data_IF_760229169948
#
_entry.id   IF_760229169948
#
_cell.length_a   1.000
_cell.length_b   1.000
_cell.length_c   1.000
_cell.angle_alpha   90.00
_cell.angle_beta   90.00
_cell.angle_gamma   90.00
#
_symmetry.space_group_name_H-M   'P 1'
#
loop_
_entity.id
_entity.type
_entity.pdbx_description
1 polymer ?
#
# COMPACT_ATOMS: atom_id res chain seq x y z
N UNK A 1 -0.80 14.92 21.32
CA UNK A 1 -1.45 15.02 20.00
C UNK A 1 -0.70 14.59 18.81
N UNK A 2 -1.34 14.03 18.01
CA UNK A 2 -0.50 13.79 16.42
C UNK A 2 -0.35 14.91 15.82
N UNK A 3 0.65 15.17 15.04
CA UNK A 3 1.11 16.17 14.16
C UNK A 3 2.00 15.60 12.63
N UNK A 4 1.34 15.54 12.09
CA UNK A 4 1.58 15.56 10.58
C UNK A 4 2.71 16.45 10.41
N UNK A 5 4.31 16.29 9.58
CA UNK A 5 4.65 16.27 9.35
C UNK A 5 5.39 16.39 7.30
N UNK A 6 6.19 17.68 7.57
CA UNK A 6 6.92 17.40 5.74
C UNK A 6 8.67 17.66 6.63
N UNK A 7 9.49 17.30 6.34
CA UNK A 7 10.59 17.27 6.74
C UNK A 7 11.80 17.00 5.79
N UNK A 8 12.62 17.69 6.28
CA UNK A 8 14.38 17.10 4.80
C UNK A 8 15.10 16.36 6.07
N UNK A 9 15.56 14.85 5.28
CA UNK A 9 16.74 14.32 6.01
C UNK A 9 18.06 15.25 5.89
N UNK A 10 19.20 14.27 6.42
CA UNK A 10 20.54 14.46 6.12
C UNK A 10 21.22 14.99 4.59
N UNK A 11 19.75 14.01 3.83
CA UNK A 11 20.22 13.90 2.44
C UNK A 11 19.56 14.72 1.09
N UNK A 12 18.88 15.78 1.84
CA UNK A 12 18.20 16.70 1.24
C UNK A 12 16.83 16.19 1.00
N UNK A 13 16.44 14.86 1.27
CA UNK A 13 15.31 14.07 0.84
C UNK A 13 13.87 14.79 1.38
N UNK A 14 13.24 14.89 1.07
CA UNK A 14 11.43 15.51 1.79
C UNK A 14 10.85 13.94 2.11
N UNK A 15 10.79 14.10 3.45
CA UNK A 15 10.05 12.82 4.51
C UNK A 15 8.84 13.55 5.04
N UNK A 16 7.79 12.91 4.41
CA UNK A 16 6.20 13.31 5.53
C UNK A 16 5.49 12.07 5.78
N UNK A 17 5.08 11.96 7.07
CA UNK A 17 4.58 11.36 7.88
C UNK A 17 4.21 12.24 9.14
N UNK A 18 4.22 11.35 10.75
CA UNK A 18 3.35 11.81 11.88
C UNK A 18 3.90 11.15 12.54
N UNK A 19 3.78 12.42 13.55
CA UNK A 19 4.85 12.36 15.17
C UNK A 19 3.80 12.50 16.21
N UNK A 20 3.69 11.81 17.23
CA UNK A 20 3.13 11.87 18.50
C UNK A 20 4.24 12.57 19.75
N UNK A 21 3.29 13.92 19.48
CA UNK A 21 3.90 14.46 20.60
C UNK A 21 3.22 15.64 21.91
N UNK A 22 3.30 15.85 22.68
CA UNK A 22 2.69 16.60 23.63
C UNK A 22 2.41 18.01 23.31
N UNK A 23 3.15 18.83 22.59
CA UNK A 23 3.20 19.88 22.19
C UNK A 23 4.18 20.22 20.32
N UNK A 24 3.90 21.04 19.42
CA UNK A 24 4.74 20.89 18.52
C UNK A 24 6.05 21.25 18.53
N UNK A 25 6.54 21.97 19.97
CA UNK A 25 7.71 22.51 20.13
C UNK A 25 8.73 20.88 20.38
N UNK A 26 7.99 19.95 21.13
CA UNK A 26 8.47 18.51 21.45
C UNK A 26 8.01 17.85 20.31
N UNK A 27 7.32 17.87 19.16
CA UNK A 27 7.65 17.80 17.66
C UNK A 27 8.85 17.40 16.60
N UNK A 28 8.78 18.93 16.93
CA UNK A 28 10.04 19.72 16.39
C UNK A 28 11.47 19.08 16.60
N UNK A 29 11.46 19.03 18.24
CA UNK A 29 12.81 18.62 18.44
C UNK A 29 13.01 17.05 18.19
N UNK A 30 11.55 16.04 18.40
CA UNK A 30 11.98 14.11 18.33
C UNK A 30 12.46 14.35 16.86
N UNK A 31 12.08 15.24 15.78
CA UNK A 31 12.29 15.19 14.36
C UNK A 31 13.42 15.64 13.78
N UNK A 32 14.41 16.77 14.87
CA UNK A 32 15.50 17.27 15.00
C UNK A 32 16.38 15.79 15.08
N UNK A 33 16.22 15.59 16.52
CA UNK A 33 16.69 14.30 17.23
C UNK A 33 17.10 13.16 16.18
N UNK A 34 16.05 13.13 14.91
CA UNK A 34 16.28 12.17 13.78
C UNK A 34 16.99 12.13 12.86
N UNK A 35 17.93 14.06 12.86
CA UNK A 35 18.35 14.38 11.68
C UNK A 35 17.37 15.11 10.76
N UNK A 36 16.50 15.59 10.92
CA UNK A 36 15.04 15.94 10.22
C UNK A 36 15.20 17.68 10.65
N UNK A 37 15.26 18.31 9.36
CA UNK A 37 14.97 19.85 9.33
C UNK A 37 13.15 19.74 8.86
N UNK A 38 12.73 20.48 9.68
CA UNK A 38 11.11 20.73 9.80
C UNK A 38 11.00 21.81 8.75
N UNK A 39 9.89 21.57 7.40
CA UNK A 39 9.65 22.05 6.67
C UNK A 39 7.95 22.81 7.06
N UNK A 40 7.44 21.99 7.38
CA UNK A 40 6.25 21.97 8.15
C UNK A 40 6.14 21.04 8.91
N UNK A 41 4.61 21.75 9.99
CA UNK A 41 3.87 20.68 10.90
C UNK A 41 2.81 21.00 11.34
N UNK A 42 1.82 20.25 10.87
CA UNK A 42 0.57 20.95 11.77
C UNK A 42 0.06 20.05 12.64
N UNK A 43 -0.57 20.16 13.87
CA UNK A 43 -1.58 19.32 14.28
C UNK A 43 -2.69 18.74 13.96
N UNK A 44 -3.15 17.40 13.69
CA UNK A 44 -4.38 16.81 13.38
C UNK A 44 -4.68 16.33 14.19
N UNK A 45 -6.14 16.20 14.45
CA UNK A 45 -7.07 15.49 15.64
C UNK A 45 -7.26 14.10 14.73
N UNK A 46 -6.99 13.57 16.07
CA UNK A 46 -7.08 11.91 15.76
C UNK A 46 -8.80 11.51 15.21
N UNK A 47 -9.76 12.34 15.34
CA UNK A 47 -10.51 11.97 14.42
C UNK A 47 -10.98 11.76 12.73
N UNK A 48 -9.58 12.66 12.29
CA UNK A 48 -9.98 12.79 10.75
C UNK A 48 -8.86 11.81 10.33
N UNK A 49 -7.99 10.90 10.54
CA UNK A 49 -7.50 9.95 9.94
C UNK A 49 -8.05 9.02 9.42
N UNK A 50 -8.42 8.84 8.29
CA UNK A 50 -8.89 7.50 7.60
C UNK A 50 -8.16 5.92 7.98
N UNK A 51 -8.99 5.53 8.79
CA UNK A 51 -8.80 3.68 8.92
C UNK A 51 -7.50 4.00 8.51
N UNK A 52 -6.31 4.09 8.26
CA UNK A 52 -5.46 3.59 7.24
C UNK A 52 -5.03 2.12 7.86
N UNK A 53 -4.44 1.32 6.96
CA UNK A 53 -3.90 0.13 6.48
C UNK A 53 -2.71 0.41 7.43
N UNK A 54 -2.04 0.60 7.83
CA UNK A 54 -0.35 1.09 8.58
C UNK A 54 -1.01 0.02 9.84
N UNK A 55 -0.03 -0.76 10.11
CA UNK A 55 0.23 -1.62 11.36
C UNK A 55 0.95 -0.44 12.12
N UNK A 56 1.33 -0.57 13.70
CA UNK A 56 2.53 0.21 14.56
C UNK A 56 3.63 -0.95 14.90
N UNK A 57 4.77 -0.54 14.59
CA UNK A 57 5.45 -1.57 14.58
C UNK A 57 6.78 -0.54 15.81
N UNK A 58 7.05 -1.44 16.77
CA UNK A 58 8.19 -1.04 17.65
C UNK A 58 9.37 -0.97 17.26
N UNK A 59 10.17 -0.36 17.28
CA UNK A 59 11.29 -0.47 17.30
C UNK A 59 13.02 -0.31 18.36
N UNK A 60 14.13 -0.82 17.89
CA UNK A 60 15.32 -0.18 18.95
C UNK A 60 16.47 -0.29 17.64
N UNK A 61 16.93 0.75 17.47
CA UNK A 61 18.17 0.84 16.81
C UNK A 61 19.26 1.52 17.18
N UNK A 62 20.36 1.80 16.33
CA UNK A 62 21.48 2.76 16.51
C UNK A 62 21.23 3.92 15.42
N UNK A 63 21.54 5.15 15.77
CA UNK A 63 21.75 6.62 14.90
C UNK A 63 23.25 6.14 14.46
N UNK A 64 23.61 7.04 13.28
CA UNK A 64 25.17 7.43 13.46
C UNK A 64 25.85 7.60 14.05
N UNK A 65 25.56 8.06 14.95
CA UNK A 65 26.32 8.47 16.49
C UNK A 65 26.29 7.13 17.42
N UNK A 66 25.99 6.23 16.84
CA UNK A 66 26.06 4.81 18.10
C UNK A 66 25.12 5.10 18.81
N UNK A 67 24.34 5.70 19.09
CA UNK A 67 23.17 5.87 20.29
C UNK A 67 21.96 4.77 20.07
N UNK A 68 21.88 4.53 20.95
CA UNK A 68 20.43 4.05 21.01
C UNK A 68 18.59 4.76 21.11
N UNK A 69 18.28 4.81 20.11
CA UNK A 69 17.03 4.99 19.70
C UNK A 69 16.01 3.99 20.24
N UNK A 70 15.04 4.08 21.02
CA UNK A 70 13.91 3.54 20.98
C UNK A 70 12.12 4.60 20.42
N UNK A 71 11.54 3.25 19.41
CA UNK A 71 10.30 4.07 19.05
C UNK A 71 9.40 3.43 18.27
N UNK A 72 8.49 3.76 17.70
CA UNK A 72 7.50 3.03 16.96
C UNK A 72 7.42 3.73 15.34
N UNK A 73 7.22 3.16 14.78
CA UNK A 73 6.59 3.49 13.42
C UNK A 73 5.47 3.18 13.27
N UNK A 74 4.99 3.77 11.86
CA UNK A 74 3.35 3.29 11.39
C UNK A 74 4.02 3.04 9.83
N UNK A 75 3.52 1.82 9.30
CA UNK A 75 3.58 1.33 8.16
C UNK A 75 2.98 0.02 7.72
N UNK A 76 2.48 0.14 6.34
CA UNK A 76 1.44 -1.16 5.78
C UNK A 76 2.23 -2.49 6.10
N UNK A 77 3.25 -2.93 6.22
CA UNK A 77 3.82 -4.21 6.68
C UNK A 77 5.30 -3.83 7.34
N UNK A 78 5.76 -4.87 7.70
CA UNK A 78 7.48 -5.44 8.86
C UNK A 78 8.01 -4.97 7.62
N UNK A 79 8.59 -5.11 6.21
CA UNK A 79 9.32 -4.41 5.44
C UNK A 79 9.30 -3.32 5.53
N UNK A 80 7.95 -2.54 5.10
CA UNK A 80 7.97 -1.21 4.90
C UNK A 80 8.75 -0.53 5.72
N UNK A 81 8.25 -0.82 7.07
CA UNK A 81 8.52 0.15 8.42
C UNK A 81 10.43 -0.13 8.25
N UNK A 82 10.56 -1.51 8.48
CA UNK A 82 12.05 -2.07 8.17
C UNK A 82 13.04 -0.45 7.24
N UNK A 83 12.45 -0.69 6.13
CA UNK A 83 12.90 -0.14 4.76
C UNK A 83 12.90 1.61 5.15
N UNK A 84 11.91 2.16 5.78
CA UNK A 84 11.83 3.41 6.16
C UNK A 84 12.77 4.17 7.16
N UNK A 85 12.69 2.82 8.72
CA UNK A 85 13.74 3.21 9.28
C UNK A 85 15.53 2.94 8.98
N UNK A 86 15.66 2.29 7.91
CA UNK A 86 16.85 2.32 7.58
C UNK A 86 16.95 3.26 6.23
N UNK A 87 16.42 4.09 5.50
CA UNK A 87 16.38 4.54 4.19
C UNK A 87 16.21 6.00 4.53
N UNK A 88 14.96 6.69 5.38
CA UNK A 88 14.62 7.93 5.37
C UNK A 88 15.63 7.78 6.75
N UNK A 89 15.25 7.14 7.84
CA UNK A 89 16.19 7.77 9.00
C UNK A 89 17.32 7.63 8.94
N UNK A 90 18.31 6.62 8.79
CA UNK A 90 19.71 6.54 8.29
C UNK A 90 19.87 5.48 9.66
N UNK A 91 18.89 4.78 10.28
CA UNK A 91 18.93 3.94 11.54
C UNK A 91 19.69 2.70 11.34
N UNK A 92 20.17 1.66 12.10
CA UNK A 92 21.03 0.52 12.28
C UNK A 92 20.06 -0.16 13.13
N UNK A 93 18.90 -1.09 12.63
CA UNK A 93 18.10 -1.72 13.25
C UNK A 93 18.32 -2.93 14.00
N UNK A 94 17.82 -2.94 15.26
CA UNK A 94 18.82 -3.89 16.60
C UNK A 94 17.32 -5.21 16.87
N UNK A 95 16.20 -4.02 16.72
CA UNK A 95 14.89 -4.83 17.06
C UNK A 95 13.77 -4.12 16.40
N UNK A 96 12.92 -4.75 15.46
CA UNK A 96 11.47 -4.35 15.12
C UNK A 96 10.24 -5.34 15.15
N UNK A 97 9.38 -4.99 15.37
CA UNK A 97 8.08 -6.16 15.74
C UNK A 97 6.49 -5.07 15.79
N UNK A 98 5.85 -5.57 16.16
CA UNK A 98 4.20 -5.42 16.60
C UNK A 98 4.46 -4.31 17.79
N UNK A 99 4.27 -3.57 17.89
CA UNK A 99 3.83 -2.60 18.97
C UNK A 99 3.62 -3.67 20.54
N UNK A 100 2.25 -4.55 19.99
CA UNK A 100 1.71 -5.09 21.26
C UNK A 100 2.73 -6.28 21.95
N UNK A 101 3.98 -6.39 21.22
CA UNK A 101 4.89 -7.62 21.71
C UNK A 101 5.27 -7.09 22.89
N UNK A 102 5.81 -7.88 23.81
CA UNK A 102 6.82 -7.78 24.88
C UNK A 102 8.45 -7.26 24.56
N UNK A 103 8.78 -6.40 25.05
CA UNK A 103 10.38 -6.28 25.08
C UNK A 103 11.64 -7.72 25.06
N UNK A 104 10.76 -8.69 25.49
CA UNK A 104 11.68 -9.92 25.84
C UNK A 104 11.39 -10.84 24.40
N UNK A 105 10.04 -10.69 24.05
CA UNK A 105 9.76 -10.92 22.86
C UNK A 105 10.40 -10.70 21.27
N UNK A 106 10.33 -9.10 21.68
CA UNK A 106 11.53 -8.99 20.43
C UNK A 106 12.75 -9.38 20.29
N UNK A 107 13.18 -9.39 21.50
CA UNK A 107 14.88 -10.37 21.66
C UNK A 107 15.19 -11.45 21.25
N UNK A 108 14.26 -12.50 21.72
CA UNK A 108 13.92 -13.28 20.45
C UNK A 108 14.09 -13.97 19.55
N UNK A 109 13.24 -12.46 18.86
CA UNK A 109 12.98 -12.52 17.22
C UNK A 109 13.97 -11.90 16.80
N UNK A 110 15.10 -11.65 17.40
CA UNK A 110 16.37 -10.90 17.12
C UNK A 110 16.85 -11.36 16.10
N UNK A 111 17.31 -12.63 15.43
CA UNK A 111 17.91 -13.20 15.04
C UNK A 111 17.06 -13.17 13.39
N UNK A 112 15.73 -13.34 13.24
CA UNK A 112 14.81 -13.72 12.37
C UNK A 112 14.83 -12.13 11.59
N UNK A 113 14.74 -11.24 12.52
CA UNK A 113 14.87 -9.70 12.12
C UNK A 113 15.97 -9.32 11.54
N UNK A 114 17.24 -9.80 11.95
CA UNK A 114 18.12 -9.87 11.21
C UNK A 114 18.57 -10.44 10.27
N UNK A 115 18.13 -11.66 10.33
CA UNK A 115 17.90 -12.50 8.56
C UNK A 115 17.17 -11.66 7.72
N UNK A 116 16.00 -11.07 7.99
CA UNK A 116 15.05 -10.09 7.23
C UNK A 116 15.87 -8.89 6.73
N UNK A 117 16.53 -8.39 7.47
CA UNK A 117 17.30 -6.91 7.50
C UNK A 117 18.08 -6.70 6.39
N UNK A 118 18.77 -8.60 6.50
CA UNK A 118 20.21 -8.62 5.21
C UNK A 118 19.37 -9.24 4.16
N UNK A 119 18.46 -9.64 4.21
CA UNK A 119 17.98 -10.04 3.26
C UNK A 119 17.26 -8.70 2.23
N UNK A 120 16.71 -7.66 2.68
CA UNK A 120 16.20 -6.25 2.65
C UNK A 120 17.69 -5.56 1.89
N UNK A 121 18.85 -5.84 2.58
CA UNK A 121 19.83 -5.07 2.14
C UNK A 121 20.55 -5.85 0.74
N UNK A 122 20.55 -6.51 0.61
CA UNK A 122 21.22 -7.46 -0.65
C UNK A 122 20.25 -7.18 -1.49
N UNK A 123 18.76 -7.83 -1.99
CA UNK A 123 17.76 -7.63 -2.50
C UNK A 123 18.53 -5.82 -3.82
N UNK A 124 18.56 -6.56 -5.10
CA UNK A 124 18.92 -5.30 -5.90
C UNK A 124 18.01 -4.75 -5.57
N UNK A 125 17.50 -3.24 -5.66
CA UNK A 125 16.12 -2.44 -6.31
C UNK A 125 15.74 -2.84 -7.70
N UNK A 126 15.61 -3.64 -8.42
CA UNK A 126 15.34 -3.93 -9.33
C UNK A 126 14.30 -2.90 -10.01
N UNK A 127 14.22 -2.15 -10.25
CA UNK A 127 13.59 -0.83 -11.08
C UNK A 127 12.85 -1.63 -12.07
N UNK A 128 11.34 -1.48 -11.25
CA UNK A 128 9.97 -1.95 -11.98
C UNK A 128 9.46 -2.81 -10.90
N UNK A 129 9.19 -2.07 -9.38
CA UNK A 129 8.00 -1.99 -8.86
C UNK A 129 8.20 -0.99 -7.46
N UNK A 130 7.13 -0.37 -7.38
CA UNK A 130 6.99 0.77 -6.34
C UNK A 130 8.29 2.01 -6.96
N UNK A 131 7.61 2.96 -7.90
CA UNK A 131 7.82 4.50 -7.23
C UNK A 131 6.33 5.22 -6.54
N UNK A 132 6.97 4.87 -4.86
CA UNK A 132 6.45 5.53 -4.14
C UNK A 132 7.13 6.89 -3.80
N UNK A 133 7.21 8.23 -4.12
CA UNK A 133 7.30 9.31 -3.62
C UNK A 133 8.86 9.41 -3.60
N UNK A 134 8.99 9.82 -5.12
CA UNK A 134 10.09 11.57 -5.00
C UNK A 134 9.62 12.23 -6.09
N UNK A 135 8.69 13.16 -5.89
CA UNK A 135 8.61 14.36 -6.94
C UNK A 135 7.67 15.16 -6.34
N UNK A 136 7.98 16.51 -5.61
CA UNK A 136 6.63 17.46 -6.28
C UNK A 136 7.81 18.50 -6.24
N UNK A 137 7.98 18.77 -7.27
CA UNK A 137 8.76 20.79 -7.96
C UNK A 137 8.76 19.93 -9.29
N UNK A 138 7.37 20.62 -9.96
CA UNK A 138 7.07 21.03 -11.72
C UNK A 138 7.34 20.06 -12.70
N UNK A 139 6.05 19.16 -12.92
CA UNK A 139 6.10 19.08 -14.43
C UNK A 139 4.08 18.73 -14.65
N UNK A 140 3.62 19.74 -15.09
CA UNK A 140 2.30 19.97 -15.15
C UNK A 140 1.76 18.70 -15.96
N UNK A 141 0.33 18.27 -15.88
CA UNK A 141 -0.63 18.03 -16.96
C UNK A 141 -0.10 16.27 -17.49
N UNK A 142 1.02 16.11 -17.44
CA UNK A 142 1.19 14.51 -18.56
C UNK A 142 0.45 13.18 -17.18
N UNK A 143 1.36 13.32 -16.08
CA UNK A 143 1.38 12.51 -15.29
C UNK A 143 -0.14 12.23 -14.50
N UNK A 144 -1.01 12.54 -14.90
CA UNK A 144 -2.12 12.01 -14.31
C UNK A 144 -2.71 11.17 -15.55
N UNK A 145 -2.38 10.84 -16.40
CA UNK A 145 -2.28 10.09 -17.72
C UNK A 145 -1.94 8.57 -17.25
N UNK A 146 -0.45 8.89 -16.98
CA UNK A 146 0.15 7.30 -16.33
C UNK A 146 -0.51 6.21 -15.11
N UNK A 147 -0.71 7.14 -13.87
CA UNK A 147 -2.06 6.24 -12.60
C UNK A 147 -3.24 5.91 -13.43
N UNK A 148 -3.93 6.40 -14.19
CA UNK A 148 -5.01 6.06 -14.41
C UNK A 148 -4.85 4.44 -15.54
N UNK A 149 -4.02 4.53 -16.53
CA UNK A 149 -3.65 3.46 -17.43
C UNK A 149 -3.36 1.95 -16.55
N UNK A 150 -2.70 2.16 -15.24
CA UNK A 150 -2.98 1.29 -14.16
C UNK A 150 -3.94 0.82 -13.71
N UNK A 151 -5.18 1.24 -14.14
CA UNK A 151 -6.97 0.90 -13.36
C UNK A 151 -7.08 -0.41 -14.45
N UNK A 152 -7.23 0.35 -15.51
CA UNK A 152 -7.96 -1.02 -16.95
C UNK A 152 -6.86 -1.78 -16.79
N UNK A 153 -5.24 -2.05 -16.88
CA UNK A 153 -4.39 -3.25 -16.78
C UNK A 153 -5.30 -4.24 -15.85
N UNK A 154 -4.80 -3.45 -14.72
CA UNK A 154 -5.74 -4.44 -13.35
C UNK A 154 -6.73 -5.16 -13.51
N UNK A 155 -7.88 -4.61 -14.41
CA UNK A 155 -8.93 -5.03 -14.89
C UNK A 155 -8.80 -6.26 -15.94
N UNK A 156 -8.21 -5.48 -16.35
CA UNK A 156 -7.79 -6.57 -17.86
C UNK A 156 -6.92 -8.01 -17.08
N UNK A 157 -6.23 -8.06 -16.27
CA UNK A 157 -5.50 -8.56 -15.67
C UNK A 157 -6.49 -9.80 -14.82
N UNK A 158 -7.51 -9.12 -13.85
CA UNK A 158 -8.46 -9.71 -13.10
C UNK A 158 -9.03 -10.63 -13.91
N UNK A 159 -9.81 -9.97 -15.46
CA UNK A 159 -10.41 -11.08 -16.20
C UNK A 159 -9.77 -11.93 -16.56
N UNK A 160 -8.64 -12.16 -17.12
CA UNK A 160 -7.63 -12.77 -17.72
C UNK A 160 -7.77 -13.87 -16.47
N UNK A 161 -7.39 -13.49 -15.45
CA UNK A 161 -7.44 -14.80 -14.34
C UNK A 161 -8.33 -15.52 -14.39
N UNK A 162 -9.80 -14.69 -14.35
CA UNK A 162 -10.90 -15.46 -14.28
C UNK A 162 -10.98 -16.47 -14.97
N UNK A 163 -10.92 -15.83 -16.29
CA UNK A 163 -11.77 -16.47 -17.59
C UNK A 163 -10.21 -18.18 -17.44
N UNK A 164 -9.25 -17.55 -17.17
CA UNK A 164 -7.96 -18.64 -16.88
C UNK A 164 -7.99 -19.89 -16.04
N UNK A 165 -7.70 -19.69 -14.57
CA UNK A 165 -8.32 -20.10 -13.57
C UNK A 165 -9.63 -20.75 -13.11
N UNK A 166 -10.83 -20.50 -13.79
CA UNK A 166 -12.09 -21.03 -13.68
C UNK A 166 -12.79 -21.47 -15.06
N UNK A 167 -11.91 -21.26 -16.02
CA UNK A 167 -12.15 -21.76 -17.54
C UNK A 167 -13.00 -23.64 -17.41
N UNK A 168 -12.80 -24.54 -16.71
CA UNK A 168 -14.03 -25.42 -16.68
C UNK A 168 -15.06 -25.33 -15.59
N UNK A 169 -15.49 -24.34 -14.91
CA UNK A 169 -16.39 -23.68 -14.11
C UNK A 169 -17.07 -22.58 -14.87
N UNK A 170 -17.10 -22.05 -15.87
CA UNK A 170 -17.79 -21.19 -16.68
C UNK A 170 -18.51 -21.38 -17.50
N UNK A 171 -19.86 -21.57 -17.16
CA UNK A 171 -20.81 -21.83 -18.47
C UNK A 171 -19.87 -20.70 -19.96
N UNK A 172 -20.30 -21.46 -21.30
CA UNK A 172 -20.07 -20.91 -22.21
C UNK A 172 -20.81 -19.34 -22.84
N UNK A 173 -21.81 -19.20 -22.34
CA UNK A 173 -22.31 -17.91 -22.59
C UNK A 173 -21.74 -16.89 -21.57
N UNK A 174 -21.33 -16.89 -20.38
CA UNK A 174 -21.05 -16.03 -19.46
C UNK A 174 -19.41 -16.01 -19.77
N UNK A 175 -18.66 -17.36 -20.32
CA UNK A 175 -17.13 -17.13 -21.00
C UNK A 175 -17.37 -15.98 -22.25
N UNK A 176 -18.51 -16.17 -23.21
CA UNK A 176 -18.18 -15.60 -23.99
C UNK A 176 -18.63 -13.70 -23.72
N UNK A 177 -19.40 -13.88 -22.70
CA UNK A 177 -19.39 -12.51 -22.34
C UNK A 177 -18.61 -11.82 -21.40
N UNK A 178 -17.56 -12.45 -21.17
CA UNK A 178 -16.12 -12.08 -20.04
C UNK A 178 -15.41 -11.67 -21.27
N UNK A 179 -15.24 -12.65 -22.52
CA UNK A 179 -14.41 -12.20 -23.71
C UNK A 179 -14.45 -11.32 -24.20
N UNK A 180 -15.94 -11.02 -24.84
CA UNK A 180 -15.82 -10.09 -25.52
C UNK A 180 -16.20 -8.76 -24.58
N UNK A 181 -16.03 -8.25 -23.43
CA UNK A 181 -15.84 -7.23 -22.03
C UNK A 181 -14.19 -7.22 -22.35
N UNK A 182 -13.76 -8.35 -22.40
CA UNK A 182 -12.09 -7.71 -22.47
C UNK A 182 -11.83 -7.44 -23.75
N UNK A 183 -12.38 -8.16 -24.88
CA UNK A 183 -12.11 -7.43 -25.78
C UNK A 183 -12.43 -5.97 -26.46
N UNK A 184 -13.35 -5.41 -25.67
CA UNK A 184 -13.83 -4.29 -25.64
C UNK A 184 -12.66 -3.22 -24.22
N UNK A 185 -12.45 -3.95 -22.97
CA UNK A 185 -11.51 -3.11 -22.60
C UNK A 185 -9.99 -2.84 -23.24
N UNK A 186 -9.75 -3.93 -24.29
CA UNK A 186 -8.60 -4.31 -24.55
C UNK A 186 -8.57 -2.98 -25.60
N UNK A 187 -9.47 -2.81 -26.76
CA UNK A 187 -10.08 -1.83 -27.54
C UNK A 187 -10.17 -0.62 -27.17
N UNK A 188 -10.32 -0.15 -26.04
CA UNK A 188 -10.66 0.59 -25.42
C UNK A 188 -9.65 1.58 -24.17
N UNK A 189 -8.67 0.94 -23.92
CA UNK A 189 -7.67 1.16 -23.21
C UNK A 189 -6.87 2.33 -23.14
N UNK A 190 -6.74 2.78 -24.41
CA UNK A 190 -6.51 3.98 -24.57
C UNK A 190 -7.61 5.42 -24.72
N UNK A 191 -8.51 5.11 -24.53
CA UNK A 191 -10.22 5.92 -25.02
C UNK A 191 -9.83 6.90 -23.10
N UNK A 192 -10.18 8.71 -23.94
CA UNK A 192 -10.80 9.17 -23.18
C UNK A 192 -11.42 8.97 -22.20
N UNK A 193 -12.91 8.23 -23.04
CA UNK A 193 -14.04 8.02 -21.79
C UNK A 193 -13.68 7.01 -20.65
N UNK A 194 -12.90 7.65 -19.82
CA UNK A 194 -12.92 6.58 -18.66
C UNK A 194 -14.20 6.06 -17.81
N UNK A 195 -15.31 7.27 -17.87
CA UNK A 195 -16.41 6.60 -16.70
C UNK A 195 -17.29 6.00 -17.35
N UNK A 196 -17.03 5.60 -18.73
CA UNK A 196 -18.00 4.55 -19.16
C UNK A 196 -17.00 3.37 -18.90
N UNK A 197 -16.12 3.11 -19.20
CA UNK A 197 -15.21 1.73 -18.85
C UNK A 197 -15.30 1.88 -17.47
N UNK A 198 -15.45 2.46 -16.38
CA UNK A 198 -15.84 1.83 -14.99
C UNK A 198 -16.87 1.60 -14.88
N UNK A 199 -18.11 2.60 -15.47
CA UNK A 199 -19.19 1.69 -15.14
C UNK A 199 -19.41 0.55 -15.94
N UNK A 200 -18.93 -0.01 -17.28
CA UNK A 200 -18.96 -1.44 -17.62
C UNK A 200 -17.83 -2.44 -16.98
N UNK A 201 -17.05 -2.04 -16.34
CA UNK A 201 -16.14 -2.99 -15.19
C UNK A 201 -17.17 -3.26 -13.54
N UNK A 202 -17.62 -2.05 -13.32
CA UNK A 202 -18.55 -2.23 -12.45
C UNK A 202 -19.63 -3.41 -13.14
N UNK A 203 -20.47 -3.34 -13.71
CA UNK A 203 -21.25 -3.94 -14.50
C UNK A 203 -21.12 -5.26 -14.45
N UNK A 204 -19.72 -5.60 -15.05
CA UNK A 204 -19.00 -7.08 -15.22
C UNK A 204 -18.65 -7.56 -14.14
N UNK A 205 -18.23 -6.94 -12.86
CA UNK A 205 -17.74 -7.33 -11.57
C UNK A 205 -19.11 -7.60 -10.93
N UNK A 206 -20.33 -7.00 -10.79
CA UNK A 206 -21.51 -7.03 -10.12
C UNK A 206 -21.99 -8.28 -11.18
N UNK A 207 -22.08 -8.90 -12.28
CA UNK A 207 -22.30 -9.88 -13.23
C UNK A 207 -21.61 -11.20 -12.56
N UNK A 208 -20.26 -11.15 -12.82
CA UNK A 208 -19.28 -12.66 -12.22
C UNK A 208 -19.75 -12.32 -10.81
N UNK A 209 -19.75 -11.82 -9.95
CA UNK A 209 -19.86 -11.83 -8.80
C UNK A 209 -21.35 -12.85 -8.58
N UNK A 210 -22.26 -12.08 -9.32
CA UNK A 210 -24.39 -12.62 -8.86
C UNK A 210 -24.50 -13.63 -9.77
N UNK A 211 -23.45 -13.69 -10.78
CA UNK A 211 -24.01 -15.63 -11.67
C UNK A 211 -24.05 -16.28 -10.43
N UNK A 212 -24.56 -17.53 -10.90
CA UNK A 212 -24.87 -18.65 -10.23
C UNK A 212 -23.62 -19.53 -9.63
N UNK A 213 -22.20 -18.93 -10.49
CA UNK A 213 -20.95 -19.94 -10.59
C UNK A 213 -20.43 -19.68 -9.39
N UNK A 214 -20.92 -18.65 -8.27
CA UNK A 214 -20.48 -17.88 -6.91
C UNK A 214 -21.67 -18.63 -5.65
N UNK A 215 -22.71 -18.87 -6.35
CA UNK A 215 -23.78 -19.31 -5.40
C UNK A 215 -24.16 -20.73 -5.17
N UNK A 216 -24.08 -21.23 -6.27
CA UNK A 216 -24.20 -22.86 -6.08
C UNK A 216 -23.22 -23.92 -6.30
N UNK A 217 -21.72 -23.46 -6.95
CA UNK A 217 -20.51 -24.48 -6.59
C UNK A 217 -19.53 -24.25 -6.08
N UNK A 218 -19.38 -23.34 -4.62
CA UNK A 218 -18.34 -23.35 -3.92
C UNK A 218 -18.72 -23.05 -2.23
N UNK A 219 -18.76 -24.18 -1.96
CA UNK A 219 -18.57 -24.24 -0.30
C UNK A 219 -17.42 -22.67 0.32
N UNK A 220 -17.08 -22.08 0.33
CA UNK A 220 -16.45 -20.96 0.27
C UNK A 220 -15.24 -21.18 2.01
N UNK A 221 -15.78 -21.62 2.42
CA UNK A 221 -14.88 -22.33 3.47
C UNK A 221 -13.52 -23.13 3.53
N UNK A 222 -13.66 -24.00 2.25
CA UNK A 222 -12.88 -24.85 1.73
C UNK A 222 -11.68 -24.52 0.99
N UNK A 223 -11.26 -23.07 0.51
CA UNK A 223 -10.46 -22.74 -0.41
C UNK A 223 -10.49 -21.18 0.07
N UNK A 224 -9.20 -20.87 1.11
CA UNK A 224 -8.63 -19.74 1.25
C UNK A 224 -7.94 -18.92 -0.37
N UNK A 225 -7.93 -19.36 -1.28
CA UNK A 225 -7.37 -18.56 -2.39
C UNK A 225 -8.84 -17.78 -2.97
N UNK A 226 -10.44 -18.58 -3.01
CA UNK A 226 -10.90 -18.03 -3.70
C UNK A 226 -11.80 -16.90 -2.36
N UNK A 227 -11.62 -17.04 -1.48
CA UNK A 227 -12.12 -15.99 -0.08
C UNK A 227 -10.81 -14.85 -0.59
N UNK A 228 -9.62 -14.91 -1.03
CA UNK A 228 -8.81 -14.04 -1.51
C UNK A 228 -9.17 -13.21 -2.34
N UNK A 229 -9.40 -14.02 -3.40
CA UNK A 229 -10.08 -13.87 -4.55
C UNK A 229 -11.20 -12.59 -4.36
N UNK A 230 -12.64 -13.52 -3.99
CA UNK A 230 -13.52 -12.28 -3.19
C UNK A 230 -13.43 -11.47 -2.71
N UNK A 231 -12.09 -11.12 -1.49
CA UNK A 231 -12.11 -10.24 -0.95
C UNK A 231 -11.11 -9.15 -1.83
N UNK A 232 -10.50 -9.46 -2.84
CA UNK A 232 -9.93 -8.54 -3.46
C UNK A 232 -10.73 -7.84 -4.68
N UNK A 233 -11.86 -8.80 -5.15
CA UNK A 233 -12.72 -8.06 -5.69
C UNK A 233 -13.37 -7.20 -5.77
N UNK A 234 -14.02 -7.63 -4.07
CA UNK A 234 -14.86 -6.16 -3.22
C UNK A 234 -14.10 -5.25 -2.74
N UNK A 235 -12.92 -5.24 -2.65
CA UNK A 235 -11.68 -4.22 -2.06
C UNK A 235 -11.49 -3.65 -3.39
N UNK A 236 -11.80 -3.92 -4.70
CA UNK A 236 -11.24 -3.42 -5.78
C UNK A 236 -12.62 -2.33 -6.11
N UNK A 237 -13.85 -3.02 -5.73
CA UNK A 237 -14.67 -2.44 -6.44
C UNK A 237 -15.33 -1.39 -5.12
N UNK A 238 -15.10 -1.70 -3.74
CA UNK A 238 -15.32 -0.56 -2.63
C UNK A 238 -14.22 0.68 -3.36
N UNK A 239 -12.89 0.35 -3.67
CA UNK A 239 -12.08 0.92 -3.97
C UNK A 239 -12.77 2.27 -5.45
N UNK A 240 -13.12 1.76 -6.08
CA UNK A 240 -14.11 2.32 -7.34
C UNK A 240 -15.01 2.90 -6.95
N UNK A 241 -15.74 2.70 -5.72
CA UNK A 241 -16.96 3.71 -5.22
C UNK A 241 -16.64 4.90 -4.31
N UNK A 242 -14.83 4.67 -4.01
CA UNK A 242 -14.52 6.24 -2.94
C UNK A 242 -13.79 7.59 -3.71
N UNK A 243 -13.72 7.02 -4.72
CA UNK A 243 -13.38 8.22 -5.54
C UNK A 243 -14.54 8.52 -6.93
N UNK A 244 -15.78 9.42 -6.20
CA UNK A 244 -16.66 10.09 -7.05
C UNK A 244 -15.53 11.28 -7.96
N UNK A 245 -15.53 11.61 -9.22
CA UNK A 245 -15.27 12.47 -9.86
C UNK A 245 -14.99 13.54 -9.60
N UNK A 246 -14.19 13.99 -8.70
CA UNK A 246 -13.97 15.83 -8.37
C UNK A 246 -13.07 16.10 -9.77
#
# INVERSE_FOLDING_TARGET
MRYQYSAKNNQNQISTGFVNANSPAEATKQLESLQFQVDYLKEVSESEGNKSNYSKYKFRAKNKENKTVKGTIEATDMESGIRRLMKEYDLDIELFGDQNLSDQDLELNKGSIQELIADIKTRPINKKTSKSEDLDSQENSEFQVSKKIDYVENLISMVNYILNRFDSYLKNTSKSELQETLNIFEKTRYSENKAQMQNQAKSLIKEILNDELFKESFDFNDSPEINNLHTQATTLLLLSFKNPAQ
#
